data_IF_493812199464
#
_entry.id   IF_493812199464
#
_cell.length_a   1.000
_cell.length_b   1.000
_cell.length_c   1.000
_cell.angle_alpha   90.00
_cell.angle_beta   90.00
_cell.angle_gamma   90.00
#
_symmetry.space_group_name_H-M   'P 1'
#
loop_
_entity.id
_entity.type
_entity.pdbx_description
1 polymer ?
#
# COMPACT_ATOMS: atom_id res chain seq x y z
N UNK A 1 41.62 -44.85 -4.92
CA UNK A 1 40.34 -45.62 -5.59
C UNK A 1 39.68 -45.27 -6.75
N UNK A 2 39.29 -44.25 -6.85
CA UNK A 2 38.79 -43.69 -7.86
C UNK A 2 39.38 -43.00 -8.95
N UNK A 3 40.57 -42.42 -8.36
CA UNK A 3 41.32 -42.11 -9.90
C UNK A 3 41.79 -43.16 -10.68
N UNK A 4 42.26 -44.40 -10.02
CA UNK A 4 42.96 -45.65 -10.63
C UNK A 4 42.16 -46.24 -11.51
N UNK A 5 40.57 -46.32 -11.56
CA UNK A 5 39.85 -46.88 -11.91
C UNK A 5 39.59 -45.60 -13.15
N UNK A 6 39.23 -44.99 -13.33
CA UNK A 6 38.70 -43.86 -14.07
C UNK A 6 40.08 -44.40 -15.19
N UNK A 7 41.78 -44.33 -14.71
CA UNK A 7 42.63 -44.38 -15.86
C UNK A 7 42.84 -45.94 -16.48
N UNK A 8 42.28 -46.31 -15.87
CA UNK A 8 41.86 -47.84 -16.36
C UNK A 8 40.70 -47.89 -17.32
N UNK A 9 39.54 -47.40 -17.07
CA UNK A 9 38.27 -47.32 -18.12
C UNK A 9 38.89 -46.14 -19.11
N UNK A 10 39.61 -44.80 -19.32
CA UNK A 10 39.90 -43.99 -20.04
C UNK A 10 41.09 -44.75 -21.08
N UNK A 11 41.86 -46.06 -20.67
CA UNK A 11 42.65 -46.68 -21.46
C UNK A 11 41.65 -47.96 -22.63
N UNK A 12 40.97 -48.55 -21.92
CA UNK A 12 39.95 -49.19 -22.28
C UNK A 12 38.95 -48.52 -23.10
N UNK A 13 38.71 -47.50 -23.07
CA UNK A 13 37.78 -46.99 -23.88
C UNK A 13 38.71 -45.95 -25.14
N UNK A 14 40.06 -46.02 -24.95
CA UNK A 14 41.16 -45.41 -25.98
C UNK A 14 41.33 -46.98 -26.91
N UNK A 15 41.12 -47.85 -26.35
CA UNK A 15 41.43 -48.79 -27.04
C UNK A 15 40.48 -49.28 -27.89
N UNK A 16 39.13 -49.51 -27.83
CA UNK A 16 38.50 -49.92 -28.61
C UNK A 16 37.97 -48.79 -29.57
N UNK A 17 38.25 -47.31 -29.38
CA UNK A 17 38.39 -46.52 -30.58
C UNK A 17 39.05 -46.49 -31.49
N UNK A 18 40.65 -46.85 -30.99
CA UNK A 18 41.77 -47.27 -31.86
C UNK A 18 41.14 -48.81 -32.97
N UNK A 19 40.54 -49.75 -31.97
CA UNK A 19 39.89 -51.01 -32.54
C UNK A 19 39.13 -50.29 -33.72
N UNK A 20 38.57 -49.03 -33.98
CA UNK A 20 36.86 -48.94 -34.72
C UNK A 20 37.37 -48.27 -35.63
N UNK A 21 38.80 -47.40 -35.65
CA UNK A 21 39.22 -46.72 -36.61
C UNK A 21 39.70 -47.54 -37.59
N UNK A 22 40.69 -48.31 -37.35
CA UNK A 22 41.45 -49.50 -38.14
C UNK A 22 40.67 -50.95 -38.46
N UNK A 23 39.50 -50.82 -39.14
CA UNK A 23 39.08 -52.31 -39.06
C UNK A 23 39.49 -52.86 -40.33
N UNK A 24 40.58 -52.77 -41.50
CA UNK A 24 40.86 -53.13 -42.15
C UNK A 24 42.19 -52.68 -42.57
N UNK A 25 43.02 -53.34 -42.92
CA UNK A 25 44.65 -53.46 -43.16
C UNK A 25 45.10 -52.16 -44.11
N UNK A 26 44.29 -51.69 -45.07
CA UNK A 26 44.98 -50.40 -46.05
C UNK A 26 44.53 -49.32 -45.39
N UNK A 27 43.59 -49.16 -43.88
CA UNK A 27 43.43 -48.23 -42.98
C UNK A 27 44.70 -47.75 -42.47
N UNK A 28 45.87 -48.85 -42.61
CA UNK A 28 47.26 -48.54 -41.68
C UNK A 28 47.65 -47.30 -42.44
N UNK A 29 47.46 -46.88 -43.63
CA UNK A 29 48.11 -46.20 -44.36
C UNK A 29 48.01 -44.49 -43.74
N UNK A 30 46.97 -44.51 -43.44
CA UNK A 30 46.11 -43.26 -42.41
C UNK A 30 46.45 -42.61 -41.19
N UNK A 31 47.04 -43.94 -40.71
CA UNK A 31 47.46 -43.93 -39.30
C UNK A 31 48.60 -42.41 -38.62
N UNK A 32 49.66 -41.98 -39.49
CA UNK A 32 50.22 -40.78 -39.66
C UNK A 32 49.20 -39.46 -39.24
N UNK A 33 48.04 -39.17 -40.30
CA UNK A 33 46.84 -38.85 -40.15
C UNK A 33 46.17 -38.49 -39.34
N UNK A 34 45.63 -39.80 -38.55
CA UNK A 34 45.21 -39.98 -37.17
C UNK A 34 45.78 -39.81 -36.41
N UNK A 35 46.44 -39.78 -36.21
CA UNK A 35 47.86 -39.44 -35.13
C UNK A 35 47.93 -38.21 -34.67
N UNK A 36 48.57 -37.23 -35.99
CA UNK A 36 48.15 -35.91 -35.99
C UNK A 36 46.91 -35.25 -35.90
N UNK A 37 45.70 -35.71 -36.32
CA UNK A 37 44.58 -35.10 -35.82
C UNK A 37 44.24 -35.49 -34.26
N UNK A 38 44.64 -36.32 -33.48
CA UNK A 38 44.69 -36.92 -32.01
C UNK A 38 45.69 -36.31 -31.61
N UNK A 39 46.49 -35.57 -31.86
CA UNK A 39 47.83 -34.65 -31.15
C UNK A 39 47.34 -32.80 -31.05
N UNK A 40 46.64 -32.90 -31.93
CA UNK A 40 45.87 -31.04 -32.22
C UNK A 40 44.84 -31.31 -31.23
N UNK A 41 44.45 -32.24 -31.28
CA UNK A 41 43.05 -32.02 -30.46
C UNK A 41 43.48 -32.86 -28.84
N UNK A 42 44.49 -33.32 -28.59
CA UNK A 42 45.24 -33.23 -27.31
C UNK A 42 45.44 -31.82 -26.90
N UNK A 43 46.20 -31.20 -27.72
CA UNK A 43 47.15 -30.21 -27.29
C UNK A 43 45.85 -29.02 -26.91
N UNK A 44 44.45 -28.86 -28.04
CA UNK A 44 43.63 -27.99 -27.68
C UNK A 44 42.63 -28.26 -26.85
N UNK A 45 42.48 -29.68 -25.97
CA UNK A 45 42.10 -30.01 -24.93
C UNK A 45 42.59 -29.38 -23.41
N UNK A 46 44.07 -29.72 -23.50
CA UNK A 46 45.39 -29.27 -22.71
C UNK A 46 45.42 -27.78 -22.37
N UNK A 47 44.92 -27.02 -23.68
CA UNK A 47 45.31 -25.21 -23.11
C UNK A 47 43.87 -25.46 -23.28
N UNK A 48 42.80 -25.71 -23.35
CA UNK A 48 41.43 -25.23 -22.40
C UNK A 48 41.44 -25.69 -21.49
N UNK A 49 41.82 -27.36 -20.80
CA UNK A 49 42.07 -27.54 -19.34
C UNK A 49 42.41 -26.46 -18.53
N UNK A 50 44.16 -25.55 -18.95
CA UNK A 50 44.54 -25.12 -18.32
C UNK A 50 43.44 -23.63 -18.13
N UNK A 51 43.49 -22.98 -19.27
CA UNK A 51 42.85 -21.84 -19.14
C UNK A 51 41.71 -21.54 -18.57
N UNK A 52 40.80 -23.00 -18.33
CA UNK A 52 39.87 -22.74 -17.30
C UNK A 52 40.17 -23.52 -16.17
N UNK A 53 40.66 -24.24 -15.79
CA UNK A 53 41.51 -24.24 -14.55
C UNK A 53 41.98 -22.84 -14.24
N UNK A 54 42.55 -22.24 -15.02
CA UNK A 54 43.14 -20.45 -14.26
C UNK A 54 42.28 -19.97 -13.95
N UNK A 55 41.05 -19.94 -15.20
CA UNK A 55 39.79 -19.03 -14.80
C UNK A 55 39.49 -19.34 -13.41
N UNK A 56 38.52 -20.55 -13.19
CA UNK A 56 38.36 -21.29 -11.70
C UNK A 56 39.09 -20.65 -10.86
N UNK A 57 40.13 -20.71 -10.94
CA UNK A 57 41.41 -20.16 -9.73
C UNK A 57 41.08 -18.80 -9.33
N UNK A 58 41.26 -17.77 -10.57
CA UNK A 58 40.94 -16.51 -10.24
C UNK A 58 38.98 -16.00 -9.90
N UNK A 59 38.44 -17.21 -10.27
CA UNK A 59 37.14 -16.37 -9.53
C UNK A 59 37.40 -16.81 -8.54
N UNK A 60 37.88 -18.36 -8.19
CA UNK A 60 37.57 -18.87 -6.56
C UNK A 60 37.98 -17.83 -5.57
N UNK A 61 39.35 -17.23 -6.18
CA UNK A 61 40.09 -15.74 -4.76
C UNK A 61 39.44 -14.78 -5.45
N UNK A 62 38.59 -14.32 -6.35
CA UNK A 62 37.96 -13.22 -5.81
C UNK A 62 36.66 -13.71 -5.06
N UNK A 63 35.81 -14.12 -5.52
CA UNK A 63 34.60 -15.23 -4.53
C UNK A 63 35.74 -14.68 -2.75
N UNK A 64 36.64 -15.62 -2.30
CA UNK A 64 37.09 -15.20 -1.57
C UNK A 64 37.40 -13.65 -0.93
N UNK A 65 38.31 -13.08 -1.44
CA UNK A 65 37.85 -11.46 -1.36
C UNK A 65 36.80 -11.05 -1.29
N UNK A 66 35.76 -11.28 -1.85
CA UNK A 66 34.42 -10.89 -1.70
C UNK A 66 33.79 -11.45 -0.59
N UNK A 67 34.49 -12.26 0.08
CA UNK A 67 33.49 -12.74 1.58
C UNK A 67 34.11 -12.22 2.25
N UNK A 68 35.69 -12.33 2.73
CA UNK A 68 36.42 -11.27 3.55
C UNK A 68 36.03 -10.33 4.08
N UNK A 69 35.87 -9.53 2.81
CA UNK A 69 35.51 -8.12 2.96
C UNK A 69 33.90 -8.12 3.20
N UNK A 70 32.80 -8.61 3.09
CA UNK A 70 31.56 -8.79 3.38
C UNK A 70 31.65 -9.25 4.93
N UNK A 71 32.76 -9.88 5.18
CA UNK A 71 32.38 -10.62 7.07
C UNK A 71 32.87 -8.94 7.83
N UNK A 72 34.38 -8.19 6.95
CA UNK A 72 34.56 -7.24 7.91
C UNK A 72 33.23 -6.56 8.01
N UNK A 73 32.67 -6.11 6.63
CA UNK A 73 31.77 -4.81 7.23
C UNK A 73 30.62 -5.44 7.30
N UNK A 74 30.23 -6.57 8.15
CA UNK A 74 28.97 -7.42 8.86
C UNK A 74 29.93 -7.00 10.33
N UNK A 75 30.75 -7.55 10.68
CA UNK A 75 31.30 -7.03 11.74
C UNK A 75 31.49 -5.60 12.20
N UNK A 76 31.66 -4.87 11.71
CA UNK A 76 31.52 -2.80 11.52
C UNK A 76 30.16 -2.79 11.54
N UNK A 77 29.26 -3.41 10.74
CA UNK A 77 28.09 -2.97 11.01
C UNK A 77 27.23 -3.68 12.30
N UNK A 78 27.50 -4.59 13.02
CA UNK A 78 27.39 -5.17 14.33
C UNK A 78 27.79 -4.34 15.65
N UNK A 79 28.92 -3.47 15.19
CA UNK A 79 29.69 -3.34 16.49
C UNK A 79 28.96 -1.65 15.77
N UNK A 80 28.33 -1.03 15.06
CA UNK A 80 27.49 0.58 15.09
C UNK A 80 26.10 -0.17 15.17
N UNK A 81 25.05 -1.13 15.49
CA UNK A 81 24.61 -1.89 15.90
C UNK A 81 24.56 -1.47 17.76
N UNK A 82 25.58 -2.12 17.94
CA UNK A 82 25.81 -2.03 19.55
C UNK A 82 25.82 -0.57 20.35
N UNK A 83 26.66 0.50 19.22
CA UNK A 83 27.39 2.01 19.59
C UNK A 83 25.51 2.61 20.01
N UNK A 84 24.89 2.16 18.55
CA UNK A 84 23.80 2.79 18.51
C UNK A 84 22.54 2.62 19.99
N UNK A 85 22.65 1.22 20.12
CA UNK A 85 22.21 0.65 21.42
C UNK A 85 22.48 1.30 22.19
N UNK A 86 23.71 1.82 22.82
CA UNK A 86 23.97 2.43 23.97
C UNK A 86 23.95 3.48 23.81
N UNK A 87 23.83 4.57 22.90
CA UNK A 87 23.37 5.86 22.64
C UNK A 87 21.99 6.14 22.59
N UNK A 88 21.14 5.21 22.37
CA UNK A 88 19.58 5.30 22.18
C UNK A 88 19.42 5.18 24.17
N UNK A 89 20.16 4.36 24.75
CA UNK A 89 19.99 3.88 26.12
C UNK A 89 20.68 4.92 27.31
N UNK A 90 21.83 5.10 26.61
CA UNK A 90 21.92 6.74 27.19
C UNK A 90 21.45 8.04 27.15
N UNK A 91 20.69 8.13 26.00
CA UNK A 91 19.43 9.43 25.38
C UNK A 91 18.40 9.05 26.32
N UNK A 92 17.99 8.13 26.57
CA UNK A 92 16.55 7.83 27.37
C UNK A 92 16.72 8.00 28.36
N UNK A 93 18.27 8.27 29.18
CA UNK A 93 18.27 8.32 30.55
C UNK A 93 18.67 10.20 30.24
N UNK A 94 18.78 10.91 29.21
CA UNK A 94 19.40 11.94 29.21
C UNK A 94 17.77 13.09 29.61
N UNK A 95 16.86 12.51 28.98
CA UNK A 95 15.29 13.30 29.24
C UNK A 95 14.37 12.89 30.47
N UNK A 96 15.13 13.84 32.05
CA UNK A 96 14.01 13.59 32.94
C UNK A 96 12.62 13.23 32.63
N UNK A 97 11.75 12.91 32.91
CA UNK A 97 10.52 12.52 33.10
C UNK A 97 9.72 12.66 31.82
N UNK A 98 10.51 11.78 30.74
CA UNK A 98 9.91 11.52 29.42
C UNK A 98 8.64 11.49 29.30
N UNK A 99 7.86 10.32 30.12
CA UNK A 99 6.94 9.93 30.74
C UNK A 99 6.03 10.97 30.61
N UNK A 100 6.36 12.05 31.95
CA UNK A 100 5.61 12.91 31.78
C UNK A 100 5.06 13.56 31.02
N UNK A 101 6.31 13.88 29.85
CA UNK A 101 6.23 15.22 28.95
C UNK A 101 5.36 14.09 28.16
N UNK A 102 5.23 12.94 27.74
CA UNK A 102 4.33 12.14 26.71
C UNK A 102 2.99 12.36 27.49
N UNK A 103 2.44 12.13 28.93
CA UNK A 103 1.53 12.34 29.36
C UNK A 103 0.95 13.59 29.39
N UNK A 104 1.48 14.42 29.13
CA UNK A 104 1.16 16.10 29.01
C UNK A 104 0.90 15.87 27.56
N UNK A 105 1.74 15.89 26.66
CA UNK A 105 1.59 15.93 25.76
C UNK A 105 -0.06 15.44 24.89
N UNK A 106 0.17 14.30 25.67
CA UNK A 106 -1.25 13.30 24.76
C UNK A 106 -2.55 14.31 25.96
N UNK A 107 -2.37 14.68 27.05
CA UNK A 107 -3.83 15.52 27.54
C UNK A 107 -3.86 16.55 26.96
N UNK A 108 -2.59 17.29 26.18
CA UNK A 108 -2.90 18.67 25.43
C UNK A 108 -3.57 18.32 24.21
N UNK A 109 -3.13 17.41 23.23
CA UNK A 109 -3.72 16.86 22.09
C UNK A 109 -5.34 16.85 22.45
N UNK A 110 -5.65 15.83 23.53
CA UNK A 110 -6.72 15.33 23.73
C UNK A 110 -7.73 16.62 24.06
N UNK A 111 -6.55 17.40 24.71
CA UNK A 111 -7.94 18.80 25.37
C UNK A 111 -7.76 19.96 24.38
N UNK A 112 -7.14 19.72 22.40
CA UNK A 112 -7.18 20.71 21.98
C UNK A 112 -8.26 19.93 20.68
N UNK A 113 -8.35 18.56 20.63
CA UNK A 113 -9.46 17.89 19.95
C UNK A 113 -10.88 18.17 20.46
N UNK A 114 -11.14 18.10 22.03
CA UNK A 114 -12.16 18.47 22.48
C UNK A 114 -12.60 20.26 22.13
N UNK A 115 -11.74 21.20 22.27
CA UNK A 115 -11.91 22.31 22.23
C UNK A 115 -12.37 22.68 20.59
N UNK A 116 -11.71 21.82 19.72
CA UNK A 116 -12.22 22.32 18.38
C UNK A 116 -13.54 21.46 18.06
N UNK A 117 -13.90 20.52 18.64
CA UNK A 117 -15.23 19.62 18.86
C UNK A 117 -16.76 20.93 19.34
N UNK A 118 -15.78 21.51 20.40
CA UNK A 118 -16.79 22.15 21.22
C UNK A 118 -17.04 23.44 20.19
N UNK A 119 -15.80 24.01 19.67
CA UNK A 119 -15.88 25.18 18.45
C UNK A 119 -16.94 24.84 17.37
N UNK A 120 -16.77 23.12 17.11
CA UNK A 120 -17.59 23.42 16.00
C UNK A 120 -18.76 23.12 16.18
N UNK A 121 -19.19 22.46 17.23
CA UNK A 121 -20.78 22.55 18.07
C UNK A 121 -21.03 23.97 18.44
N UNK A 122 -20.47 24.97 18.56
CA UNK A 122 -21.09 26.38 18.36
C UNK A 122 -21.39 26.96 17.14
N UNK A 123 -20.47 26.67 16.06
CA UNK A 123 -20.76 26.95 14.77
C UNK A 123 -21.95 26.33 14.32
N UNK A 124 -22.42 25.35 14.76
CA UNK A 124 -23.80 24.71 13.67
C UNK A 124 -24.74 25.78 14.43
N UNK A 125 -25.04 26.57 15.33
CA UNK A 125 -26.83 27.20 15.99
C UNK A 125 -26.30 28.33 15.12
N UNK A 126 -25.06 29.17 14.51
CA UNK A 126 -25.00 30.13 14.05
C UNK A 126 -24.86 29.88 12.50
N UNK A 127 -24.19 28.33 11.73
CA UNK A 127 -24.33 28.77 10.80
C UNK A 127 -25.95 28.24 9.84
N UNK A 128 -26.32 27.57 11.02
CA UNK A 128 -27.54 27.33 10.53
C UNK A 128 -28.62 28.25 10.73
N UNK A 129 -28.72 29.56 11.62
CA UNK A 129 -29.91 30.48 11.50
C UNK A 129 -29.05 31.48 10.17
N UNK A 130 -27.42 31.55 9.63
CA UNK A 130 -27.24 32.05 8.64
C UNK A 130 -27.90 31.82 7.71
N UNK A 131 -27.86 30.25 7.47
CA UNK A 131 -28.32 29.56 6.16
C UNK A 131 -30.07 29.55 6.27
N UNK A 132 -30.41 29.96 7.07
CA UNK A 132 -32.36 30.37 7.36
C UNK A 132 -32.19 32.09 6.58
N UNK A 133 -31.33 32.64 7.20
CA UNK A 133 -31.57 34.14 6.74
C UNK A 133 -31.78 34.37 5.58
N UNK A 134 -30.93 33.27 4.62
CA UNK A 134 -30.21 33.02 3.40
C UNK A 134 -31.42 32.94 2.45
N UNK A 135 -32.55 32.28 2.70
CA UNK A 135 -33.50 31.20 2.18
C UNK A 135 -34.44 32.37 1.46
N UNK A 136 -34.39 33.50 2.06
CA UNK A 136 -35.47 34.77 2.21
C UNK A 136 -34.65 35.35 0.51
N UNK A 137 -33.83 35.03 0.00
CA UNK A 137 -33.10 35.76 -1.13
C UNK A 137 -33.04 34.79 -2.04
N UNK A 138 -33.34 34.28 -3.30
CA UNK A 138 -33.59 33.39 -4.30
C UNK A 138 -32.16 33.50 -5.01
N UNK A 139 -31.38 34.66 -4.95
CA UNK A 139 -29.70 34.47 -5.57
C UNK A 139 -29.09 33.34 -4.97
N UNK A 140 -29.24 33.38 -3.45
CA UNK A 140 -28.84 32.90 -2.30
C UNK A 140 -29.30 31.28 -2.23
N UNK A 141 -30.01 30.61 -2.90
CA UNK A 141 -30.33 29.05 -3.15
C UNK A 141 -28.88 28.11 -3.47
N UNK A 142 -27.96 28.75 -4.16
CA UNK A 142 -27.21 27.82 -3.82
C UNK A 142 -26.11 27.84 -3.01
N UNK A 143 -25.78 28.62 -2.33
CA UNK A 143 -24.80 29.13 -1.08
C UNK A 143 -26.04 28.26 -0.29
N UNK A 144 -27.27 28.65 0.06
CA UNK A 144 -27.26 28.44 1.48
C UNK A 144 -27.84 26.47 1.09
N UNK A 145 -27.72 26.18 0.25
CA UNK A 145 -27.34 24.39 -0.34
C UNK A 145 -26.29 24.40 0.21
N UNK A 146 -25.16 24.75 0.22
CA UNK A 146 -24.07 24.15 0.26
C UNK A 146 -23.51 24.52 1.83
N UNK A 147 -24.14 25.76 2.68
CA UNK A 147 -23.99 25.92 4.12
C UNK A 147 -24.89 24.68 4.73
N UNK A 148 -25.95 24.35 3.89
CA UNK A 148 -26.35 22.91 4.98
C UNK A 148 -26.34 21.63 4.29
N UNK A 149 -25.11 21.49 3.67
CA UNK A 149 -24.67 19.87 2.96
C UNK A 149 -23.60 20.24 3.93
N UNK A 150 -22.70 21.16 4.27
CA UNK A 150 -21.69 21.46 5.27
C UNK A 150 -21.80 20.87 6.86
N UNK A 151 -23.09 21.65 6.81
CA UNK A 151 -23.51 21.33 8.13
C UNK A 151 -24.42 19.60 8.52
N UNK A 152 -24.29 19.16 7.55
CA UNK A 152 -25.28 17.99 7.81
C UNK A 152 -23.72 16.86 7.37
N UNK A 153 -22.37 17.11 6.64
CA UNK A 153 -21.11 16.88 6.94
C UNK A 153 -20.77 16.91 8.88
N UNK A 154 -21.30 18.25 9.10
CA UNK A 154 -20.95 18.34 10.52
C UNK A 154 -21.25 17.49 11.47
N UNK A 155 -22.45 17.00 11.19
CA UNK A 155 -23.82 16.35 11.72
C UNK A 155 -23.27 14.81 11.98
N UNK A 156 -22.74 14.21 10.76
CA UNK A 156 -22.16 13.18 10.39
C UNK A 156 -20.88 13.30 10.99
N UNK A 157 -20.08 13.67 11.25
CA UNK A 157 -18.92 14.02 11.65
C UNK A 157 -19.19 13.71 13.72
N UNK A 158 -20.08 14.60 13.95
CA UNK A 158 -20.34 14.87 15.41
C UNK A 158 -21.11 13.47 16.17
N UNK A 159 -21.40 12.84 15.30
CA UNK A 159 -22.56 11.52 15.29
C UNK A 159 -21.75 10.53 15.41
N UNK A 160 -20.78 10.50 14.60
CA UNK A 160 -20.15 9.46 14.52
C UNK A 160 -19.27 9.50 15.63
N UNK A 161 -18.33 10.66 16.04
CA UNK A 161 -17.64 10.49 17.04
C UNK A 161 -18.26 10.45 18.83
N UNK A 162 -19.57 10.53 18.43
CA UNK A 162 -20.49 10.57 19.68
C UNK A 162 -20.92 8.62 19.86
N UNK A 163 -20.60 8.06 19.07
CA UNK A 163 -21.16 6.66 18.65
C UNK A 163 -21.47 5.93 19.65
N UNK A 164 -20.10 5.94 20.58
CA UNK A 164 -19.80 4.82 21.68
C UNK A 164 -20.64 5.17 22.69
N UNK A 165 -21.28 6.85 22.88
CA UNK A 165 -21.85 7.28 24.24
C UNK A 165 -23.42 7.77 23.92
N UNK A 166 -24.46 6.61 23.45
CA UNK A 166 -25.75 6.68 23.48
C UNK A 166 -26.42 7.91 24.10
N UNK A 167 -26.32 8.06 25.30
CA UNK A 167 -26.93 8.97 26.24
C UNK A 167 -26.61 10.62 25.36
N UNK A 168 -25.53 10.91 24.91
CA UNK A 168 -24.76 12.06 24.59
C UNK A 168 -25.54 12.36 22.68
N UNK A 169 -25.54 10.93 22.12
CA UNK A 169 -26.00 11.12 20.69
C UNK A 169 -27.28 11.74 20.75
N UNK A 170 -28.35 11.42 21.43
CA UNK A 170 -29.61 11.92 22.39
C UNK A 170 -29.72 13.37 22.33
N UNK A 171 -28.99 14.11 23.04
CA UNK A 171 -28.88 15.84 23.33
C UNK A 171 -28.03 16.13 22.21
N UNK A 172 -27.12 15.54 21.18
CA UNK A 172 -26.77 15.86 20.20
C UNK A 172 -27.88 16.21 19.05
N UNK A 173 -28.51 15.35 19.02
CA UNK A 173 -29.65 15.62 18.08
C UNK A 173 -30.50 16.73 18.36
N UNK A 174 -30.44 17.43 19.53
CA UNK A 174 -31.37 18.92 19.72
C UNK A 174 -30.31 19.92 19.24
N UNK A 175 -29.16 19.65 18.99
CA UNK A 175 -28.45 21.01 18.66
C UNK A 175 -28.24 21.06 16.79
N UNK A 176 -28.75 20.12 16.17
CA UNK A 176 -29.28 20.07 14.76
C UNK A 176 -30.42 20.12 14.57
N UNK A 177 -31.79 20.40 15.54
CA UNK A 177 -33.17 20.60 14.87
C UNK A 177 -33.24 22.01 14.09
N UNK A 178 -32.54 23.22 14.56
CA UNK A 178 -32.50 24.31 13.70
C UNK A 178 -31.84 23.91 12.48
N UNK A 179 -31.09 22.66 12.11
CA UNK A 179 -30.50 22.33 10.62
C UNK A 179 -31.96 21.30 10.10
N UNK A 180 -32.44 20.58 10.86
CA UNK A 180 -33.73 20.29 10.25
C UNK A 180 -34.66 20.92 9.48
N UNK A 181 -35.20 21.65 10.35
CA UNK A 181 -36.25 22.37 10.22
C UNK A 181 -35.61 23.96 8.90
N UNK A 182 -34.68 24.05 8.81
CA UNK A 182 -34.08 24.78 7.71
C UNK A 182 -33.83 24.32 6.70
N UNK A 183 -33.39 22.91 6.73
CA UNK A 183 -33.60 22.04 5.82
C UNK A 183 -35.51 21.53 4.90
N UNK A 184 -35.79 21.65 5.61
CA UNK A 184 -37.24 21.59 5.20
C UNK A 184 -37.66 22.89 4.64
N UNK A 185 -37.47 23.69 4.97
CA UNK A 185 -37.86 25.12 4.24
C UNK A 185 -37.05 25.33 3.22
N UNK A 186 -35.55 24.96 3.03
CA UNK A 186 -35.04 25.18 1.71
C UNK A 186 -35.72 24.43 1.08
N UNK A 187 -35.81 23.02 1.14
CA UNK A 187 -36.96 21.83 0.01
C UNK A 187 -38.11 22.19 -0.19
N UNK A 188 -39.00 23.08 0.48
CA UNK A 188 -40.32 23.78 0.45
C UNK A 188 -40.14 25.00 -0.92
N UNK A 189 -38.93 25.86 -0.49
CA UNK A 189 -38.73 26.87 -1.34
C UNK A 189 -38.14 25.85 -3.20
N UNK A 190 -37.11 24.92 -2.97
CA UNK A 190 -36.33 24.71 -4.23
C UNK A 190 -37.70 24.02 -4.66
N UNK A 191 -38.27 23.16 -4.37
CA UNK A 191 -39.69 21.95 -4.96
C UNK A 191 -40.87 23.44 -5.70
N UNK A 192 -41.10 24.44 -4.60
CA UNK A 192 -41.35 25.71 -5.06
C UNK A 192 -40.98 26.48 -6.69
N UNK A 193 -40.10 26.42 -6.38
CA UNK A 193 -39.61 27.00 -7.86
C UNK A 193 -39.48 25.85 -9.15
N UNK A 194 -39.28 24.29 -8.63
CA UNK A 194 -39.44 23.64 -9.74
C UNK A 194 -40.39 23.22 -10.28
N UNK A 195 -41.65 23.33 -9.60
CA UNK A 195 -43.02 23.15 -9.61
C UNK A 195 -43.64 24.20 -10.64
N UNK A 196 -42.58 25.58 -10.50
CA UNK A 196 -43.30 26.89 -11.13
C UNK A 196 -42.68 26.97 -12.14
N UNK A 197 -42.00 26.43 -12.64
CA UNK A 197 -40.84 26.53 -14.09
C UNK A 197 -41.39 27.69 -15.15
N UNK A 198 -42.90 26.98 -15.29
CA UNK A 198 -43.09 28.02 -16.67
C UNK A 198 -43.19 29.59 -16.82
N UNK A 199 -43.79 29.82 -15.19
CA UNK A 199 -44.13 30.88 -14.75
C UNK A 199 -42.67 31.73 -14.59
N UNK A 200 -41.54 31.14 -13.60
CA UNK A 200 -40.04 31.07 -13.67
C UNK A 200 -39.13 31.37 -14.79
N UNK A 201 -39.35 30.43 -15.56
CA UNK A 201 -38.42 30.85 -17.14
C UNK A 201 -38.95 32.04 -17.65
N UNK A 202 -40.27 32.76 -17.36
CA UNK A 202 -40.18 33.95 -17.87
C UNK A 202 -39.73 35.49 -17.45
N UNK A 203 -39.83 35.48 -15.74
CA UNK A 203 -40.01 36.26 -15.32
C UNK A 203 -38.53 36.11 -14.40
N UNK A 204 -37.94 35.07 -13.87
CA UNK A 204 -36.40 35.15 -13.73
C UNK A 204 -35.78 33.52 -14.12
N UNK A 205 -35.70 33.45 -15.38
CA UNK A 205 -34.74 32.10 -15.39
C UNK A 205 -33.54 32.03 -14.89
N UNK A 206 -32.16 32.82 -14.13
CA UNK A 206 -31.37 32.72 -13.26
C UNK A 206 -32.15 32.28 -11.84
N UNK A 207 -32.71 32.19 -11.40
CA UNK A 207 -33.33 31.68 -10.35
C UNK A 207 -33.71 30.12 -10.59
N UNK A 208 -34.34 30.07 -11.86
CA UNK A 208 -34.81 28.88 -12.37
C UNK A 208 -33.11 27.64 -12.40
N UNK A 209 -32.60 28.65 -13.00
CA UNK A 209 -31.32 27.31 -13.25
C UNK A 209 -30.63 27.44 -11.88
N UNK A 210 -30.91 28.28 -11.37
CA UNK A 210 -29.88 27.84 -9.93
C UNK A 210 -30.63 26.92 -9.30
N UNK A 211 -32.16 26.60 -9.14
CA UNK A 211 -32.81 25.44 -8.58
C UNK A 211 -32.17 24.35 -9.53
N UNK A 212 -32.04 24.45 -10.55
CA UNK A 212 -31.65 23.29 -11.48
C UNK A 212 -30.51 22.92 -11.03
N UNK A 213 -29.27 23.84 -10.59
CA UNK A 213 -28.13 23.32 -10.41
C UNK A 213 -28.66 22.66 -8.94
N UNK A 214 -28.86 23.25 -8.23
CA UNK A 214 -28.78 22.63 -6.70
C UNK A 214 -29.14 20.83 -6.64
N UNK A 215 -30.23 20.78 -7.94
CA UNK A 215 -30.60 19.25 -8.07
C UNK A 215 -29.64 19.04 -8.88
N UNK A 216 -28.65 19.55 -9.66
CA UNK A 216 -27.54 18.38 -10.45
C UNK A 216 -26.40 18.11 -9.46
N UNK A 217 -26.10 19.65 -8.58
CA UNK A 217 -25.12 19.19 -7.41
C UNK A 217 -25.61 17.65 -6.07
N UNK A 218 -27.14 17.72 -6.06
CA UNK A 218 -27.51 16.71 -4.82
C UNK A 218 -27.69 15.32 -5.79
N UNK A 219 -27.45 15.26 -6.94
CA UNK A 219 -27.19 13.70 -8.14
C UNK A 219 -25.89 12.96 -8.09
N UNK A 220 -24.64 14.22 -7.95
CA UNK A 220 -23.45 14.40 -7.78
C UNK A 220 -22.91 13.46 -6.60
N UNK A 221 -23.92 14.33 -5.76
CA UNK A 221 -23.17 13.93 -4.22
C UNK A 221 -23.69 12.28 -3.88
N UNK A 222 -25.22 12.00 -4.47
CA UNK A 222 -26.01 10.61 -4.47
C UNK A 222 -25.02 9.56 -5.05
N UNK A 223 -24.20 10.20 -6.41
CA UNK A 223 -23.86 8.94 -6.88
C UNK A 223 -22.46 8.73 -6.40
N UNK A 224 -21.95 10.27 -5.99
CA UNK A 224 -19.88 9.75 -4.64
C UNK A 224 -20.50 8.81 -3.84
N UNK A 225 -21.91 9.08 -2.98
CA UNK A 225 -22.22 8.41 -1.93
C UNK A 225 -22.38 6.82 -2.23
N UNK A 226 -23.14 6.97 -3.16
CA UNK A 226 -23.58 5.55 -3.75
C UNK A 226 -21.74 4.28 -4.16
N UNK A 227 -21.34 5.03 -4.58
CA UNK A 227 -19.70 4.75 -4.87
C UNK A 227 -19.33 4.14 -4.11
N UNK A 228 -18.73 5.13 -2.75
CA UNK A 228 -17.65 4.77 -1.67
C UNK A 228 -18.44 3.51 -1.00
N UNK A 229 -20.22 3.65 -0.63
CA UNK A 229 -21.09 2.63 -0.19
C UNK A 229 -20.42 1.13 -1.12
N UNK A 230 -20.46 1.42 -2.32
CA UNK A 230 -20.07 0.02 -2.69
C UNK A 230 -18.52 -0.52 -2.84
N UNK A 231 -17.94 0.47 -2.83
CA UNK A 231 -16.40 0.60 -2.47
C UNK A 231 -15.85 -0.20 -1.11
N UNK A 232 -16.67 0.23 -0.34
CA UNK A 232 -16.84 -0.49 0.99
C UNK A 232 -17.29 -2.07 1.33
N UNK A 233 -18.35 -1.98 0.67
CA UNK A 233 -18.99 -3.07 0.48
C UNK A 233 -17.80 -4.20 -0.17
N UNK A 234 -17.18 -4.16 -1.48
CA UNK A 234 -16.44 -4.23 -2.39
C UNK A 234 -15.34 -4.74 -2.20
N UNK A 235 -14.95 -4.50 -0.55
CA UNK A 235 -13.74 -4.77 0.16
C UNK A 235 -14.25 -6.11 1.15
N UNK A 236 -15.29 -6.44 0.90
CA UNK A 236 -15.72 -7.74 2.02
C UNK A 236 -15.54 -8.83 1.12
N UNK A 237 -15.26 -8.82 -0.12
CA UNK A 237 -15.23 -10.20 -0.98
C UNK A 237 -13.75 -10.64 -1.03
N UNK A 238 -12.41 -10.27 -0.66
CA UNK A 238 -11.38 -11.09 -1.16
C UNK A 238 -11.14 -12.01 -0.41
N UNK A 239 -11.96 -13.55 -0.54
CA UNK A 239 -11.82 -14.71 -0.08
C UNK A 239 -10.59 -14.90 -0.98
N UNK A 240 -9.31 -15.62 -0.68
CA UNK A 240 -8.16 -16.08 -1.86
C UNK A 240 -8.56 -16.71 -2.76
N UNK A 241 -8.53 -16.57 -3.70
CA UNK A 241 -8.45 -17.69 -4.98
C UNK A 241 -7.42 -18.50 -4.63
N UNK A 242 -7.88 -19.71 -4.32
CA UNK A 242 -7.32 -20.84 -4.04
C UNK A 242 -6.57 -21.23 -4.86
N UNK A 243 -4.95 -20.99 -5.11
CA UNK A 243 -4.48 -21.81 -6.34
C UNK A 243 -3.93 -23.52 -5.46
N UNK A 244 -4.42 -24.89 -5.63
CA UNK A 244 -4.11 -25.10 -4.97
C UNK A 244 -2.64 -25.68 -5.83
N UNK A 245 -1.51 -25.46 -5.11
CA UNK A 245 -0.13 -26.76 -4.64
C UNK A 245 0.75 -25.50 -4.35
N UNK A 246 1.20 -26.86 -3.23
CA UNK A 246 2.40 -26.99 -2.28
C UNK A 246 2.44 -26.64 -0.91
N UNK A 247 1.58 -27.40 0.42
CA UNK A 247 2.30 -28.17 1.40
C UNK A 247 3.72 -27.02 1.97
N UNK A 248 3.56 -26.70 2.82
CA UNK A 248 4.95 -26.71 4.03
C UNK A 248 5.12 -25.58 4.95
N UNK A 249 4.60 -25.25 6.09
CA UNK A 249 5.42 -24.99 7.04
C UNK A 249 5.14 -23.37 7.67
N UNK A 250 4.21 -23.61 8.89
CA UNK A 250 4.08 -23.00 10.09
C UNK A 250 4.64 -21.40 10.10
N UNK A 251 4.04 -20.62 10.75
CA UNK A 251 4.53 -19.68 11.90
C UNK A 251 3.38 -18.56 12.10
N UNK A 252 2.80 -18.62 13.57
CA UNK A 252 2.40 -17.65 14.38
C UNK A 252 2.33 -16.31 14.30
N UNK A 253 0.85 -15.94 14.77
CA UNK A 253 0.51 -14.34 15.29
C UNK A 253 0.49 -13.10 14.75
N UNK A 254 -1.44 -12.61 14.95
CA UNK A 254 -1.66 -12.29 15.59
C UNK A 254 -3.35 -11.72 15.67
N UNK A 255 -4.48 -11.69 15.73
CA UNK A 255 -5.38 -11.37 15.55
C UNK A 255 -5.59 -9.46 15.96
N UNK A 256 -6.26 -9.07 15.19
CA UNK A 256 -6.79 -8.05 14.35
C UNK A 256 -8.17 -7.89 14.57
N UNK A 257 -8.06 -6.16 15.72
CA UNK A 257 -9.74 -5.81 16.02
C UNK A 257 -10.83 -6.76 15.24
N UNK A 258 -11.60 -6.69 15.95
CA UNK A 258 -13.40 -6.84 15.23
C UNK A 258 -14.01 -5.89 15.31
N UNK A 259 -14.73 -4.94 14.57
CA UNK A 259 -15.30 -3.61 14.29
C UNK A 259 -16.82 -4.64 14.19
N UNK A 260 -17.71 -4.68 15.64
CA UNK A 260 -19.08 -4.90 15.26
C UNK A 260 -20.18 -3.77 15.37
N UNK A 261 -20.83 -3.72 13.89
CA UNK A 261 -22.47 -2.90 13.41
C UNK A 261 -22.93 -1.59 14.50
#
# INVERSE_FOLDING_TARGET
MMAEDLGVEAKEAAVREVAKLLPLPDLLQSISSIKADYISRQQANDAQLSTMVAEQVEQSQAGLKSLSLSENTINQLRENFVSIEKLCQESQTLIDNHDQIKLLSNARNNLNTTLKDVEGMMSISVEAAEARDSLSDDKEIVNTYERLTALDGKRRFALAAAASHKEEVGRLREYFEDVDRTWETFEKTLWGHISNFYKLSKESPQTLVRALRVVEMQEILDQQIAEEAAEAEGDVDIAPVANPRKSGINGSNNPCYDLVI
#
